data_IF_376151014056
#
_entry.id   IF_376151014056
#
_cell.length_a   1.000
_cell.length_b   1.000
_cell.length_c   1.000
_cell.angle_alpha   90.00
_cell.angle_beta   90.00
_cell.angle_gamma   90.00
#
_symmetry.space_group_name_H-M   'P 1'
#
loop_
_entity.id
_entity.type
_entity.pdbx_description
1 polymer ?
#
# COMPACT_ATOMS: atom_id res chain seq x y z
N UNK A 1 -17.55 49.00 20.44
CA UNK A 1 -18.46 47.96 19.19
C UNK A 1 -17.39 46.73 19.31
N UNK A 2 -17.56 45.71 19.52
CA UNK A 2 -16.50 44.73 19.62
C UNK A 2 -16.63 44.30 18.31
N UNK A 3 -14.97 44.02 18.17
CA UNK A 3 -14.26 42.58 17.97
C UNK A 3 -13.14 41.91 18.19
N UNK A 4 -13.13 41.06 19.66
CA UNK A 4 -11.99 40.67 20.42
C UNK A 4 -11.76 39.45 19.15
N UNK A 5 -10.46 39.75 18.94
CA UNK A 5 -9.31 38.34 18.06
C UNK A 5 -9.19 37.72 19.11
N UNK A 6 -9.80 36.15 19.48
CA UNK A 6 -9.54 35.19 20.28
C UNK A 6 -8.59 34.50 19.09
N UNK A 7 -7.50 34.29 19.27
CA UNK A 7 -6.50 33.37 19.27
C UNK A 7 -7.27 32.64 20.11
N UNK A 8 -7.37 31.21 19.54
CA UNK A 8 -7.59 29.80 20.48
C UNK A 8 -6.20 28.65 20.12
N UNK A 9 -5.02 29.22 20.58
CA UNK A 9 -4.38 27.97 20.17
C UNK A 9 -4.70 27.09 21.37
N UNK A 10 -5.62 26.06 20.76
CA UNK A 10 -5.64 24.88 21.64
C UNK A 10 -4.24 24.45 21.84
N UNK A 11 -3.43 24.03 22.57
CA UNK A 11 -2.61 23.35 23.22
C UNK A 11 -2.75 21.70 23.26
N UNK A 12 -2.40 20.56 22.43
CA UNK A 12 -2.27 19.00 22.64
C UNK A 12 -1.61 19.01 23.82
N UNK A 13 -2.44 18.49 24.79
CA UNK A 13 -2.32 17.66 25.95
C UNK A 13 -1.04 17.02 25.75
N UNK A 14 0.25 16.56 26.27
CA UNK A 14 0.92 15.50 25.72
C UNK A 14 -0.03 14.48 27.07
N UNK A 15 -0.46 13.40 26.45
CA UNK A 15 -1.26 12.27 26.75
C UNK A 15 0.16 11.62 27.68
N UNK A 16 -0.24 11.50 28.56
CA UNK A 16 0.28 10.57 29.72
C UNK A 16 0.01 9.73 29.27
N UNK A 17 0.99 8.11 28.35
CA UNK A 17 0.36 7.01 28.24
C UNK A 17 0.60 5.77 29.70
N UNK A 18 -0.84 5.72 29.66
CA UNK A 18 -1.13 4.49 30.79
C UNK A 18 -0.93 3.40 30.56
N UNK A 19 0.00 2.73 30.95
CA UNK A 19 0.61 1.42 31.02
C UNK A 19 -0.04 0.07 31.99
N UNK A 20 -0.79 -0.44 31.35
CA UNK A 20 -1.54 -1.91 31.83
C UNK A 20 -0.48 -2.86 31.33
N UNK A 21 0.08 -3.70 32.08
CA UNK A 21 0.97 -4.95 32.32
C UNK A 21 1.27 -5.69 31.02
N UNK A 22 2.92 -5.66 31.16
CA UNK A 22 3.96 -6.46 30.27
C UNK A 22 4.07 -5.60 28.54
N UNK A 23 4.97 -5.09 28.69
CA UNK A 23 5.09 -4.04 27.37
C UNK A 23 4.29 -4.42 26.48
N UNK A 24 3.93 -2.68 26.12
CA UNK A 24 2.69 -3.13 24.52
C UNK A 24 3.29 -2.95 23.38
N UNK A 25 2.83 -3.97 22.09
CA UNK A 25 3.29 -4.01 20.67
C UNK A 25 3.18 -2.73 20.27
N UNK A 26 2.22 -1.57 20.27
CA UNK A 26 1.84 -0.46 20.31
C UNK A 26 1.37 0.75 21.11
N UNK A 27 1.76 1.59 21.69
CA UNK A 27 1.33 2.96 22.07
C UNK A 27 0.17 3.27 21.12
N UNK A 28 -1.07 3.60 21.86
CA UNK A 28 -2.13 4.55 21.01
C UNK A 28 -2.62 5.45 22.12
N UNK A 29 -3.89 6.46 21.33
CA UNK A 29 -4.38 7.95 21.92
C UNK A 29 -5.41 6.85 22.89
N UNK A 30 -5.79 7.44 24.04
CA UNK A 30 -6.88 7.79 24.89
C UNK A 30 -7.67 7.27 23.72
N UNK A 31 -8.66 5.68 24.28
CA UNK A 31 -9.72 5.56 24.11
C UNK A 31 -9.70 4.55 22.62
N UNK A 32 -8.45 4.37 22.38
CA UNK A 32 -7.97 3.34 21.26
C UNK A 32 -7.52 2.60 22.17
N UNK A 33 -7.95 0.73 21.37
CA UNK A 33 -7.51 -0.13 21.99
C UNK A 33 -7.76 -0.72 20.67
N UNK A 34 -6.35 -2.05 20.93
CA UNK A 34 -5.83 -3.35 19.83
C UNK A 34 -6.02 -4.45 20.34
N UNK A 35 -5.62 -5.23 19.54
CA UNK A 35 -5.70 -6.90 19.72
C UNK A 35 -5.11 -7.41 18.43
N UNK A 36 -3.99 -8.61 18.49
CA UNK A 36 -3.84 -9.11 18.19
C UNK A 36 -4.98 -9.92 17.39
N UNK A 37 -5.03 -10.03 16.59
CA UNK A 37 -5.73 -10.98 15.63
C UNK A 37 -5.03 -12.31 15.41
N UNK A 38 -3.63 -12.47 14.54
CA UNK A 38 -2.92 -13.02 14.79
C UNK A 38 -1.11 -12.78 14.81
N UNK A 39 -0.25 -14.09 14.56
CA UNK A 39 1.08 -13.94 15.27
C UNK A 39 1.32 -15.22 14.52
N UNK A 40 2.67 -15.53 14.58
CA UNK A 40 3.70 -16.41 14.28
C UNK A 40 3.32 -17.61 14.92
N UNK A 41 2.54 -17.72 16.05
CA UNK A 41 2.15 -18.62 16.64
C UNK A 41 0.17 -19.19 16.12
N UNK A 42 0.08 -18.62 15.57
CA UNK A 42 -1.06 -18.53 15.18
C UNK A 42 -1.00 -20.01 13.88
N UNK A 43 -1.60 -21.34 14.38
CA UNK A 43 -2.17 -21.87 13.13
C UNK A 43 -3.53 -22.04 12.30
N UNK A 44 -3.58 -21.77 11.01
CA UNK A 44 -4.80 -21.82 10.31
C UNK A 44 -5.24 -22.88 10.23
N UNK A 45 -6.57 -22.82 9.74
CA UNK A 45 -7.51 -24.05 9.88
C UNK A 45 -7.42 -25.37 9.14
N UNK A 46 -6.25 -25.04 8.09
CA UNK A 46 -6.01 -26.29 7.50
C UNK A 46 -4.19 -26.60 8.24
N UNK A 47 -4.30 -26.11 9.10
CA UNK A 47 -3.25 -27.04 10.36
C UNK A 47 -1.67 -26.19 9.68
N UNK A 48 -1.49 -25.22 8.45
CA UNK A 48 -0.83 -24.55 8.33
C UNK A 48 -0.09 -23.64 9.55
N UNK A 49 1.17 -23.48 9.46
CA UNK A 49 1.70 -22.62 10.39
C UNK A 49 1.18 -20.77 10.31
N UNK A 50 1.04 -20.29 10.51
CA UNK A 50 1.32 -18.91 10.01
C UNK A 50 2.50 -18.57 9.25
N UNK A 51 2.53 -18.00 7.75
CA UNK A 51 3.53 -17.61 7.04
C UNK A 51 4.54 -16.09 8.21
N UNK A 52 5.66 -15.66 7.97
CA UNK A 52 6.55 -15.03 8.33
C UNK A 52 6.53 -13.38 7.31
N UNK A 53 7.26 -12.54 7.94
CA UNK A 53 7.04 -11.06 7.55
C UNK A 53 5.49 -10.58 6.48
N UNK A 54 4.54 -10.96 7.52
CA UNK A 54 3.15 -10.44 7.06
C UNK A 54 3.30 -8.64 7.21
N UNK A 55 3.23 -8.32 5.74
CA UNK A 55 3.32 -6.99 4.69
C UNK A 55 1.48 -6.89 4.33
N UNK A 56 1.83 -6.12 3.03
CA UNK A 56 0.86 -6.01 2.51
C UNK A 56 -0.52 -6.16 2.75
N UNK A 57 -1.73 -5.50 2.61
CA UNK A 57 -2.77 -6.21 3.28
C UNK A 57 -4.14 -5.19 2.76
N UNK A 58 -4.81 -6.24 2.28
CA UNK A 58 -6.42 -5.68 1.67
C UNK A 58 -7.47 -6.30 2.99
N UNK A 59 -8.44 -5.13 2.71
CA UNK A 59 -9.94 -5.72 3.32
C UNK A 59 -10.92 -5.73 2.60
N UNK A 60 -11.62 -6.75 3.18
CA UNK A 60 -13.05 -7.02 2.10
C UNK A 60 -14.45 -7.80 3.09
N UNK A 61 -15.19 -7.10 2.58
CA UNK A 61 -16.54 -7.66 3.53
C UNK A 61 -16.89 -9.07 3.37
N UNK A 62 -16.94 -9.88 4.42
CA UNK A 62 -17.09 -10.85 4.42
C UNK A 62 -18.47 -11.11 5.25
N UNK A 63 -19.16 -12.52 4.78
CA UNK A 63 -20.63 -13.02 5.41
C UNK A 63 -20.47 -12.68 6.66
N UNK A 64 -21.77 -12.44 7.19
CA UNK A 64 -22.37 -12.72 9.04
C UNK A 64 -21.35 -11.07 9.38
N UNK A 65 -21.04 -9.82 8.98
CA UNK A 65 -20.39 -8.94 8.84
C UNK A 65 -19.10 -9.23 9.89
N UNK A 66 -18.73 -10.40 8.97
CA UNK A 66 -16.75 -10.82 8.96
C UNK A 66 -15.93 -9.11 7.84
N UNK A 67 -14.61 -9.42 8.48
CA UNK A 67 -13.68 -8.80 7.70
C UNK A 67 -12.81 -10.22 6.91
N UNK A 68 -12.68 -10.27 5.65
CA UNK A 68 -11.73 -10.79 4.71
C UNK A 68 -10.57 -10.28 4.69
N UNK A 69 -9.49 -10.74 5.34
CA UNK A 69 -8.20 -9.91 5.14
C UNK A 69 -7.58 -10.81 3.80
N UNK A 70 -6.75 -10.23 2.93
CA UNK A 70 -5.54 -10.80 2.06
C UNK A 70 -3.87 -10.64 2.84
N UNK A 71 -3.33 -10.95 3.44
CA UNK A 71 -1.95 -11.01 4.00
C UNK A 71 -1.32 -11.11 3.23
N UNK A 72 -0.52 -10.23 2.92
CA UNK A 72 1.17 -10.50 2.00
C UNK A 72 2.05 -10.94 2.93
N UNK A 73 3.04 -12.04 2.38
CA UNK A 73 4.10 -12.52 3.22
C UNK A 73 5.58 -12.01 2.17
N UNK A 74 6.36 -10.91 2.92
CA UNK A 74 7.25 -10.43 2.16
C UNK A 74 8.75 -11.71 1.92
N UNK A 75 8.64 -12.73 2.22
CA UNK A 75 9.63 -13.48 2.09
C UNK A 75 10.46 -14.05 1.35
N UNK A 76 11.85 -13.71 1.37
CA UNK A 76 12.87 -14.34 0.87
C UNK A 76 12.86 -15.52 0.51
N UNK A 77 13.76 -16.34 -0.78
CA UNK A 77 13.52 -17.84 -0.98
C UNK A 77 14.43 -18.36 0.26
N UNK A 78 13.82 -19.61 1.04
CA UNK A 78 14.27 -20.17 1.66
C UNK A 78 13.79 -19.41 3.45
N UNK A 79 13.49 -18.46 3.65
CA UNK A 79 13.10 -17.85 5.13
C UNK A 79 11.91 -18.71 5.58
N UNK A 80 12.20 -19.27 6.44
CA UNK A 80 10.93 -19.51 7.34
C UNK A 80 10.31 -18.47 8.59
N UNK A 81 9.03 -18.74 8.53
CA UNK A 81 8.29 -19.91 8.07
C UNK A 81 7.56 -19.30 6.65
N UNK A 82 7.89 -20.61 5.30
CA UNK A 82 7.48 -19.99 4.12
C UNK A 82 5.77 -20.43 4.09
N UNK A 83 5.54 -19.56 3.31
CA UNK A 83 4.13 -20.02 2.62
C UNK A 83 3.96 -21.15 2.09
N UNK A 84 2.85 -22.24 2.01
CA UNK A 84 2.73 -23.55 1.71
C UNK A 84 2.42 -23.65 0.63
N UNK A 85 2.83 -24.35 -0.46
CA UNK A 85 2.14 -24.77 -1.82
C UNK A 85 0.38 -24.24 -1.80
N UNK A 86 -0.01 -23.63 -2.59
CA UNK A 86 -1.72 -24.40 -2.91
C UNK A 86 -1.63 -24.28 -4.39
N UNK A 87 -2.95 -24.83 -5.29
CA UNK A 87 -3.38 -24.90 -6.31
C UNK A 87 -3.09 -23.52 -7.03
N UNK A 88 -2.27 -23.62 -8.12
CA UNK A 88 -1.63 -22.74 -9.20
C UNK A 88 -0.63 -22.12 -8.39
N UNK A 89 -0.10 -22.67 -7.61
CA UNK A 89 1.48 -22.37 -6.90
C UNK A 89 2.46 -21.74 -8.33
N UNK A 90 3.29 -20.34 -8.35
CA UNK A 90 3.78 -20.08 -9.15
C UNK A 90 5.14 -21.02 -9.46
N UNK A 91 6.00 -20.64 -8.62
CA UNK A 91 7.26 -21.19 -8.46
C UNK A 91 7.51 -21.69 -7.12
N UNK A 92 8.09 -23.29 -7.63
CA UNK A 92 8.43 -23.80 -6.22
C UNK A 92 9.44 -23.87 -5.26
N UNK A 93 10.32 -23.04 -5.93
CA UNK A 93 11.55 -22.26 -5.15
C UNK A 93 11.78 -21.13 -4.35
N UNK A 94 10.23 -20.32 -4.55
CA UNK A 94 9.86 -19.24 -3.78
C UNK A 94 8.80 -19.46 -2.00
N UNK A 95 9.31 -18.33 -1.33
CA UNK A 95 8.92 -18.57 -0.07
C UNK A 95 7.57 -17.88 0.19
N UNK A 96 7.21 -16.76 -0.81
CA UNK A 96 6.43 -15.44 -0.20
C UNK A 96 4.67 -16.06 -0.46
N UNK A 97 4.32 -15.38 -0.73
CA UNK A 97 2.69 -15.71 -0.96
C UNK A 97 1.70 -15.17 -0.19
N UNK A 98 0.16 -15.34 -0.10
CA UNK A 98 -0.49 -14.40 0.48
C UNK A 98 -1.53 -15.38 1.28
N UNK A 99 -1.99 -15.23 2.81
CA UNK A 99 -3.17 -15.47 3.17
C UNK A 99 -4.05 -14.85 3.31
N UNK A 100 -5.42 -15.34 4.10
CA UNK A 100 -6.66 -15.10 3.96
C UNK A 100 -6.91 -15.36 5.90
N UNK A 101 -7.39 -13.90 6.15
CA UNK A 101 -8.11 -14.54 7.56
C UNK A 101 -9.34 -13.80 7.66
N UNK A 102 -10.28 -14.67 8.20
CA UNK A 102 -11.38 -14.77 8.21
C UNK A 102 -11.80 -13.76 9.72
N UNK A 103 -11.73 -12.78 10.09
CA UNK A 103 -12.23 -11.97 11.13
C UNK A 103 -13.16 -11.66 11.32
N UNK A 104 -13.69 -11.66 12.56
CA UNK A 104 -15.37 -11.79 13.37
C UNK A 104 -15.82 -10.62 13.42
N UNK A 105 -16.72 -9.96 13.64
CA UNK A 105 -17.17 -8.43 14.22
C UNK A 105 -16.63 -8.05 15.57
N UNK A 106 -16.53 -8.99 16.43
CA UNK A 106 -15.74 -8.96 17.62
C UNK A 106 -14.14 -8.64 17.41
N UNK A 107 -13.47 -8.70 16.44
CA UNK A 107 -12.15 -8.76 16.15
C UNK A 107 -11.35 -9.61 16.64
N UNK A 108 -12.17 -11.09 16.41
CA UNK A 108 -11.81 -12.07 16.38
C UNK A 108 -10.97 -12.84 15.45
N UNK A 109 -10.09 -13.59 14.97
CA UNK A 109 -9.98 -14.54 14.17
C UNK A 109 -10.62 -15.67 14.31
N UNK A 110 -11.29 -16.23 13.50
CA UNK A 110 -12.66 -17.02 13.04
C UNK A 110 -11.80 -18.55 12.22
N UNK A 111 -11.33 -17.93 11.02
CA UNK A 111 -10.05 -18.67 10.61
C UNK A 111 -9.37 -18.21 9.51
N UNK A 112 -7.94 -18.77 9.25
CA UNK A 112 -6.86 -18.35 8.11
C UNK A 112 -6.78 -19.70 7.37
N UNK A 113 -6.37 -19.42 6.03
CA UNK A 113 -5.90 -20.24 5.56
C UNK A 113 -4.74 -19.72 4.37
N UNK A 114 -4.15 -20.15 3.71
CA UNK A 114 -2.90 -19.46 2.53
C UNK A 114 -4.02 -19.44 1.24
N UNK A 115 -3.74 -18.36 0.56
CA UNK A 115 -4.43 -17.74 -0.73
C UNK A 115 -3.96 -17.87 -2.22
N UNK A 116 -2.42 -17.68 -2.04
CA UNK A 116 -1.46 -17.37 -3.10
C UNK A 116 -0.11 -18.08 -2.73
N UNK A 117 0.60 -19.04 -3.46
CA UNK A 117 2.05 -19.10 -3.20
C UNK A 117 3.04 -19.55 -4.23
N UNK A 118 4.11 -19.29 -4.09
CA UNK A 118 5.40 -19.69 -4.76
C UNK A 118 5.26 -18.18 -5.92
N UNK A 119 5.31 -16.99 -5.02
CA UNK A 119 5.51 -15.61 -5.35
C UNK A 119 6.80 -15.36 -4.44
N UNK A 120 7.46 -14.07 -4.56
CA UNK A 120 8.70 -13.79 -3.95
C UNK A 120 8.46 -12.38 -3.60
N UNK A 121 8.73 -12.16 -2.10
CA UNK A 121 8.77 -10.32 -1.82
C UNK A 121 7.28 -9.92 -1.75
N UNK A 122 6.86 -10.32 -1.46
CA UNK A 122 4.93 -10.23 -1.79
C UNK A 122 4.91 -8.90 -0.78
N UNK A 123 5.46 -7.03 -0.90
CA UNK A 123 5.13 -6.24 -0.17
C UNK A 123 3.84 -5.65 -0.26
N UNK A 124 3.57 -4.93 -0.82
CA UNK A 124 2.57 -4.53 -0.85
C UNK A 124 1.58 -4.96 -2.00
N UNK A 125 0.61 -3.80 -2.01
CA UNK A 125 -0.19 -4.31 -3.27
C UNK A 125 -1.15 -3.44 -3.41
N UNK A 126 -2.72 -3.75 -4.24
CA UNK A 126 -3.86 -2.92 -3.91
C UNK A 126 -5.15 -3.74 -3.91
N UNK A 127 -6.33 -2.98 -3.42
CA UNK A 127 -7.52 -3.59 -3.98
C UNK A 127 -8.28 -3.29 -4.93
N UNK A 128 -8.91 -4.28 -5.23
CA UNK A 128 -9.41 -3.84 -7.20
C UNK A 128 -11.18 -3.44 -6.97
N UNK A 129 -11.52 -2.78 -7.36
CA UNK A 129 -12.95 -1.91 -7.34
C UNK A 129 -14.12 -3.28 -7.54
N UNK A 130 -13.59 -4.56 -8.13
CA UNK A 130 -14.11 -5.88 -8.10
C UNK A 130 -14.01 -6.71 -6.95
N UNK A 131 -13.45 -6.22 -6.24
CA UNK A 131 -13.19 -7.16 -5.06
C UNK A 131 -12.03 -8.31 -5.21
N UNK A 132 -11.28 -8.02 -5.60
CA UNK A 132 -10.06 -8.82 -5.37
C UNK A 132 -8.42 -7.84 -5.14
N UNK A 133 -7.38 -9.31 -4.56
CA UNK A 133 -6.57 -8.05 -3.91
C UNK A 133 -5.15 -8.43 -5.32
N UNK A 134 -4.89 -7.33 -5.32
CA UNK A 134 -3.50 -7.27 -6.39
C UNK A 134 -2.38 -7.27 -5.71
N UNK A 135 -1.59 -8.36 -5.34
CA UNK A 135 -0.19 -8.73 -4.76
C UNK A 135 0.74 -8.34 -5.91
N UNK A 136 2.01 -8.37 -5.41
CA UNK A 136 2.96 -7.40 -5.95
C UNK A 136 4.82 -8.16 -5.47
N UNK A 137 4.89 -8.45 -6.69
CA UNK A 137 6.64 -8.53 -6.31
C UNK A 137 8.12 -7.55 -6.05
N UNK A 138 8.58 -7.52 -5.19
CA UNK A 138 9.66 -6.29 -5.33
C UNK A 138 11.12 -7.51 -5.29
N UNK A 139 11.18 -7.85 -6.21
CA UNK A 139 12.01 -8.50 -6.40
C UNK A 139 12.73 -9.08 -8.33
N UNK A 140 13.20 -8.56 -8.27
CA UNK A 140 13.32 -9.41 -10.34
C UNK A 140 14.57 -10.70 -10.23
N UNK A 141 14.90 -10.87 -8.85
CA UNK A 141 16.13 -12.11 -9.04
C UNK A 141 15.33 -13.57 -9.37
N UNK A 142 15.86 -14.22 -10.57
CA UNK A 142 15.41 -15.31 -11.04
C UNK A 142 15.70 -16.31 -9.85
N UNK A 143 14.49 -17.22 -9.46
CA UNK A 143 14.68 -18.11 -8.51
C UNK A 143 14.14 -20.02 -9.09
N UNK A 144 15.69 -20.38 -9.52
CA UNK A 144 15.38 -21.96 -10.18
C UNK A 144 15.41 -21.85 -11.78
N UNK A 145 15.64 -20.54 -12.06
CA UNK A 145 15.19 -20.21 -13.68
C UNK A 145 14.10 -19.53 -13.86
N UNK A 146 13.20 -19.61 -13.22
CA UNK A 146 12.05 -18.88 -12.96
C UNK A 146 11.92 -17.29 -13.16
N UNK A 147 11.28 -16.32 -13.72
CA UNK A 147 11.59 -14.93 -13.50
C UNK A 147 10.75 -14.86 -12.79
N UNK A 148 10.79 -13.17 -11.87
CA UNK A 148 10.23 -12.76 -10.33
C UNK A 148 9.98 -11.30 -10.74
N UNK A 149 9.51 -10.97 -10.80
CA UNK A 149 8.97 -8.88 -10.22
C UNK A 149 7.91 -8.70 -10.72
N UNK A 150 6.60 -9.55 -10.73
CA UNK A 150 5.30 -9.14 -11.68
C UNK A 150 4.30 -8.75 -10.35
N UNK A 151 2.94 -8.31 -10.83
CA UNK A 151 2.08 -8.40 -9.78
C UNK A 151 1.02 -9.96 -10.85
N UNK A 152 0.47 -10.41 -9.36
CA UNK A 152 -1.05 -11.38 -9.07
C UNK A 152 -1.92 -10.83 -8.39
N UNK A 153 -3.03 -11.46 -9.31
CA UNK A 153 -4.33 -10.78 -8.73
C UNK A 153 -4.71 -12.17 -7.93
N UNK A 154 -5.25 -11.82 -6.60
CA UNK A 154 -5.72 -13.08 -5.76
C UNK A 154 -7.40 -13.27 -5.44
N UNK A 155 -7.80 -14.08 -5.58
CA UNK A 155 -9.66 -13.92 -4.94
C UNK A 155 -9.77 -14.38 -3.29
N UNK A 156 -10.13 -12.89 -2.98
CA UNK A 156 -10.26 -13.36 -1.37
C UNK A 156 -11.38 -14.31 -0.79
N UNK A 157 -12.55 -14.60 -2.20
CA UNK A 157 -13.37 -15.50 -1.88
C UNK A 157 -13.83 -16.83 -2.04
N UNK A 158 -12.84 -17.15 -2.84
CA UNK A 158 -12.48 -18.16 -3.65
C UNK A 158 -12.79 -19.79 -2.64
N UNK A 159 -12.49 -19.90 -1.64
CA UNK A 159 -12.03 -20.77 -0.85
C UNK A 159 -13.36 -20.90 0.32
N UNK A 160 -14.16 -19.62 0.52
CA UNK A 160 -15.29 -18.74 1.15
C UNK A 160 -16.49 -19.92 0.18
N UNK A 161 -16.04 -19.90 -1.14
CA UNK A 161 -17.61 -20.04 -1.60
C UNK A 161 -17.28 -21.67 -2.09
N UNK A 162 -16.19 -22.46 -1.33
CA UNK A 162 -16.32 -23.54 -1.54
C UNK A 162 -15.05 -24.31 -2.66
N UNK A 163 -14.72 -22.95 -3.58
CA UNK A 163 -13.59 -23.47 -4.98
C UNK A 163 -11.91 -23.70 -3.86
N UNK A 164 -11.18 -23.71 -4.33
CA UNK A 164 -9.83 -23.81 -3.80
C UNK A 164 -9.14 -21.98 -4.24
N UNK A 165 -7.78 -22.06 -3.73
CA UNK A 165 -7.44 -20.75 -3.50
C UNK A 165 -7.11 -20.61 -5.45
N UNK A 166 -7.11 -19.29 -6.04
CA UNK A 166 -7.16 -18.61 -7.32
C UNK A 166 -6.04 -17.38 -7.04
N UNK A 167 -5.35 -17.54 -7.78
CA UNK A 167 -3.95 -16.59 -8.11
C UNK A 167 -3.94 -16.32 -9.71
N UNK A 168 -3.36 -15.23 -9.99
CA UNK A 168 -2.97 -15.14 -11.55
C UNK A 168 -2.25 -14.29 -11.38
N UNK A 169 -0.98 -14.38 -12.69
CA UNK A 169 -0.23 -13.05 -13.21
C UNK A 169 -0.48 -12.28 -13.91
N UNK A 170 -0.51 -10.94 -13.93
CA UNK A 170 -1.31 -10.03 -14.18
C UNK A 170 0.41 -9.38 -15.43
N UNK A 171 0.62 -10.05 -16.69
CA UNK A 171 2.14 -9.65 -16.96
C UNK A 171 1.70 -8.10 -17.77
N UNK A 172 0.63 -7.63 -18.12
CA UNK A 172 0.26 -6.13 -18.89
C UNK A 172 1.08 -5.13 -17.73
N UNK A 173 1.15 -5.23 -16.59
CA UNK A 173 1.36 -4.69 -15.48
C UNK A 173 2.53 -4.49 -15.38
N UNK A 174 3.37 -5.00 -16.04
CA UNK A 174 5.22 -5.17 -16.12
C UNK A 174 5.77 -5.43 -15.30
N UNK A 175 6.98 -6.03 -14.90
CA UNK A 175 8.60 -6.43 -14.43
C UNK A 175 9.08 -5.41 -14.04
N UNK A 176 9.17 -4.98 -12.44
CA UNK A 176 10.41 -4.25 -11.87
C UNK A 176 10.11 -4.59 -9.93
N UNK A 177 11.01 -3.77 -9.15
CA UNK A 177 10.52 -3.77 -7.95
C UNK A 177 9.45 -3.05 -7.53
N UNK A 178 8.37 -4.09 -7.50
CA UNK A 178 6.92 -3.23 -7.58
C UNK A 178 6.51 -3.13 -6.22
N UNK A 179 6.22 -2.32 -5.53
CA UNK A 179 5.79 -2.19 -4.11
C UNK A 179 4.12 -2.01 -4.45
N UNK A 180 3.36 -0.90 -5.11
CA UNK A 180 2.20 -1.17 -4.68
C UNK A 180 1.51 -0.91 -6.23
N UNK A 181 0.18 -0.95 -5.73
CA UNK A 181 -0.45 -1.29 -7.34
C UNK A 181 -2.01 -0.67 -7.13
N UNK A 182 -2.14 0.34 -7.21
CA UNK A 182 -3.58 1.29 -7.00
C UNK A 182 -4.65 1.26 -8.12
N UNK A 183 -5.75 0.88 -8.02
CA UNK A 183 -6.31 0.56 -9.35
C UNK A 183 -7.67 2.19 -8.74
N UNK A 184 -8.17 2.73 -10.32
CA UNK A 184 -8.70 4.19 -9.98
C UNK A 184 -10.04 3.07 -10.64
N UNK A 185 -11.16 3.63 -9.78
CA UNK A 185 -12.32 2.67 -9.89
C UNK A 185 -13.31 3.58 -11.31
N UNK A 186 -12.78 4.58 -11.58
CA UNK A 186 -13.63 5.21 -12.79
C UNK A 186 -12.63 4.49 -14.18
N UNK A 187 -11.69 5.31 -14.28
CA UNK A 187 -11.26 4.33 -15.48
C UNK A 187 -10.18 3.51 -15.45
N UNK A 188 -10.52 2.50 -14.61
CA UNK A 188 -9.40 1.26 -14.43
C UNK A 188 -8.05 0.97 -14.55
N UNK A 189 -7.57 2.14 -14.74
CA UNK A 189 -5.79 2.34 -14.37
C UNK A 189 -5.66 1.38 -13.10
N UNK A 190 -4.16 1.15 -13.20
CA UNK A 190 -3.43 0.45 -12.56
C UNK A 190 -1.95 1.24 -12.36
N UNK A 191 -2.21 2.08 -11.22
CA UNK A 191 -0.98 3.17 -10.93
C UNK A 191 -0.13 2.13 -10.45
N UNK A 192 1.21 2.24 -10.37
CA UNK A 192 2.22 1.62 -9.54
C UNK A 192 3.53 2.40 -9.13
N UNK A 193 3.74 1.96 -8.29
CA UNK A 193 5.43 2.37 -7.65
C UNK A 193 6.76 1.57 -7.73
N UNK A 194 8.06 1.69 -7.81
CA UNK A 194 9.12 1.29 -8.08
C UNK A 194 9.86 1.50 -6.70
N UNK A 195 10.08 0.44 -6.10
CA UNK A 195 11.15 0.72 -4.98
C UNK A 195 12.55 0.57 -4.94
N UNK A 196 13.51 1.67 -5.91
CA UNK A 196 14.78 1.72 -5.78
C UNK A 196 14.86 3.40 -5.89
N UNK A 197 16.39 3.81 -5.65
CA UNK A 197 16.69 4.62 -6.02
C UNK A 197 16.61 5.38 -7.52
N UNK A 198 16.35 4.90 -8.13
CA UNK A 198 16.43 4.89 -9.70
C UNK A 198 14.89 4.59 -10.13
N UNK A 199 14.11 4.90 -9.24
CA UNK A 199 12.59 4.43 -9.23
C UNK A 199 11.95 5.25 -10.39
N UNK A 200 11.03 4.59 -10.92
CA UNK A 200 9.72 5.21 -12.03
C UNK A 200 8.10 5.09 -11.28
N UNK A 201 7.03 6.02 -11.43
CA UNK A 201 6.01 5.73 -11.41
C UNK A 201 5.04 5.49 -12.80
N UNK A 202 4.63 4.39 -12.55
CA UNK A 202 4.11 3.72 -13.42
C UNK A 202 2.22 4.07 -14.03
N UNK A 203 2.00 3.33 -14.52
CA UNK A 203 0.40 2.98 -14.72
C UNK A 203 0.21 2.48 -16.33
N UNK A 204 -0.81 1.65 -15.62
CA UNK A 204 -1.24 0.57 -17.03
C UNK A 204 -2.85 1.57 -17.40
N UNK A 205 -2.99 1.40 -18.69
CA UNK A 205 -3.99 1.76 -19.33
C UNK A 205 -5.14 0.85 -20.05
N UNK A 206 -5.78 0.49 -19.40
CA UNK A 206 -6.85 -0.48 -20.25
C UNK A 206 -7.26 0.41 -21.61
N UNK A 207 -7.13 -0.75 -22.57
CA UNK A 207 -7.22 -0.14 -24.11
C UNK A 207 -8.59 0.62 -24.38
N UNK A 208 -8.92 1.65 -25.50
CA UNK A 208 -10.48 2.53 -25.74
C UNK A 208 -11.61 1.32 -25.51
N UNK A 209 -12.42 1.59 -24.93
CA UNK A 209 -13.84 0.52 -25.04
C UNK A 209 -13.45 -0.89 -24.51
N UNK A 210 -12.18 -1.09 -23.52
CA UNK A 210 -12.24 -2.04 -22.62
C UNK A 210 -12.51 -1.74 -21.17
N UNK A 211 -13.11 -2.86 -20.67
CA UNK A 211 -13.47 -2.63 -19.40
C UNK A 211 -13.02 -3.98 -18.58
N UNK A 212 -11.47 -4.15 -18.00
CA UNK A 212 -11.66 -5.73 -17.40
C UNK A 212 -12.30 -5.55 -15.76
N UNK A 213 -12.78 -6.54 -15.88
CA UNK A 213 -13.55 -6.53 -14.85
C UNK A 213 -14.00 -7.94 -13.96
N UNK A 214 -13.60 -8.05 -12.78
CA UNK A 214 -13.78 -8.97 -12.23
C UNK A 214 -12.30 -10.42 -12.08
N UNK A 215 -12.27 -11.50 -11.34
CA UNK A 215 -11.07 -11.65 -11.13
C UNK A 215 -10.59 -12.84 -12.37
N UNK A 216 -9.47 -12.27 -13.22
CA UNK A 216 -8.61 -12.58 -13.52
C UNK A 216 -9.05 -11.69 -15.63
N UNK A 217 -9.71 -10.90 -15.38
CA UNK A 217 -9.74 -10.11 -16.45
C UNK A 217 -8.57 -9.22 -16.84
N UNK A 218 -7.92 -8.80 -15.94
CA UNK A 218 -6.58 -8.22 -16.39
C UNK A 218 -5.44 -8.99 -16.94
N UNK A 219 -5.01 -10.10 -16.89
CA UNK A 219 -4.24 -11.31 -17.32
C UNK A 219 -4.07 -11.11 -18.56
N UNK A 220 -5.46 -10.73 -19.49
CA UNK A 220 -5.19 -10.88 -20.84
C UNK A 220 -6.01 -9.28 -21.27
N UNK A 221 -5.45 -8.60 -20.30
CA UNK A 221 -6.53 -6.92 -20.93
C UNK A 221 -5.26 -6.47 -22.24
N UNK A 222 -5.96 -6.12 -23.03
CA UNK A 222 -5.42 -4.99 -23.99
C UNK A 222 -5.26 -3.50 -23.02
N UNK A 223 -4.32 -2.29 -23.31
CA UNK A 223 -3.66 -1.82 -23.00
C UNK A 223 -2.21 -1.53 -23.25
N UNK A 224 -1.85 -0.35 -22.25
CA UNK A 224 -0.78 0.30 -22.10
C UNK A 224 -0.10 0.57 -21.02
N UNK A 225 1.20 0.08 -20.48
CA UNK A 225 2.29 0.36 -19.44
C UNK A 225 2.99 1.78 -19.59
N UNK A 226 2.74 2.87 -19.19
CA UNK A 226 3.22 3.96 -19.30
C UNK A 226 4.03 4.54 -17.93
N UNK A 227 5.14 5.57 -18.21
CA UNK A 227 5.60 6.12 -17.36
C UNK A 227 5.65 7.33 -17.04
N UNK A 228 5.19 7.85 -15.81
CA UNK A 228 5.46 9.38 -15.78
C UNK A 228 6.25 10.08 -16.08
N UNK A 229 6.43 11.13 -16.92
CA UNK A 229 7.09 12.15 -17.36
C UNK A 229 6.96 13.48 -16.98
N UNK A 230 7.84 14.25 -16.67
CA UNK A 230 7.70 15.66 -16.42
C UNK A 230 9.19 16.45 -17.04
N UNK A 231 8.95 17.29 -18.26
CA UNK A 231 9.46 17.70 -18.83
C UNK A 231 10.99 18.56 -18.24
N UNK A 232 10.42 19.84 -17.50
CA UNK A 232 10.93 20.18 -16.42
C UNK A 232 11.93 20.01 -14.86
N UNK A 233 11.37 18.42 -14.82
CA UNK A 233 11.98 18.00 -13.40
C UNK A 233 12.36 16.17 -14.03
N UNK A 234 13.33 16.04 -13.65
CA UNK A 234 14.40 14.76 -14.03
C UNK A 234 13.81 14.02 -12.88
N UNK A 235 14.10 14.40 -11.52
CA UNK A 235 14.41 13.75 -10.53
C UNK A 235 13.55 14.98 -9.29
N UNK A 236 12.56 14.06 -9.14
CA UNK A 236 11.29 14.17 -8.15
C UNK A 236 11.61 15.05 -7.06
N UNK A 237 13.12 14.90 -6.48
CA UNK A 237 13.78 15.17 -5.25
C UNK A 237 14.21 16.43 -5.06
N UNK A 238 13.82 17.30 -6.34
CA UNK A 238 14.32 19.02 -6.37
C UNK A 238 12.98 19.47 -6.64
N UNK A 239 11.89 18.84 -6.46
CA UNK A 239 10.21 19.72 -6.34
C UNK A 239 10.24 20.18 -4.75
N UNK A 240 9.34 21.24 -4.11
CA UNK A 240 9.38 21.91 -2.89
C UNK A 240 7.87 21.28 -2.93
N UNK A 241 7.78 21.11 -1.51
CA UNK A 241 6.24 21.12 -0.92
C UNK A 241 5.39 22.10 -1.64
N UNK A 242 4.13 21.69 -2.07
CA UNK A 242 3.04 22.96 -2.76
C UNK A 242 3.13 23.00 -4.22
N UNK A 243 4.55 22.17 -4.93
CA UNK A 243 4.91 22.43 -6.29
C UNK A 243 4.24 21.25 -7.32
N UNK A 244 3.15 22.06 -8.02
CA UNK A 244 2.27 21.56 -9.12
C UNK A 244 2.69 21.11 -10.76
N UNK A 245 2.46 20.37 -10.86
CA UNK A 245 3.15 19.80 -12.32
C UNK A 245 2.27 18.87 -13.24
N UNK A 246 2.15 19.48 -14.64
CA UNK A 246 1.67 18.84 -15.45
C UNK A 246 1.89 17.60 -16.22
N UNK A 247 2.37 16.15 -15.83
CA UNK A 247 2.90 15.45 -16.10
C UNK A 247 2.09 14.77 -17.64
N UNK A 248 3.54 14.17 -18.47
CA UNK A 248 3.03 13.58 -19.79
C UNK A 248 3.52 11.81 -19.32
N UNK A 249 2.97 11.40 -20.23
CA UNK A 249 2.74 9.87 -19.78
C UNK A 249 3.41 8.95 -20.86
N UNK A 250 4.36 8.27 -20.79
CA UNK A 250 5.41 8.12 -22.27
C UNK A 250 5.08 6.27 -21.81
N UNK A 251 5.11 5.49 -23.45
CA UNK A 251 4.95 4.26 -23.32
C UNK A 251 6.09 3.51 -22.78
N UNK A 252 5.63 2.44 -21.82
CA UNK A 252 7.04 1.69 -21.77
C UNK A 252 6.96 0.94 -22.30
N UNK A 253 8.63 0.69 -23.42
CA UNK A 253 8.68 0.26 -24.55
C UNK A 253 8.50 -1.53 -24.41
N UNK A 254 9.20 -2.51 -23.61
CA UNK A 254 8.46 -3.61 -23.06
C UNK A 254 8.64 -3.99 -21.89
N UNK A 255 7.50 -4.19 -21.42
CA UNK A 255 6.89 -4.30 -19.88
C UNK A 255 7.66 -5.64 -19.27
N UNK A 256 8.24 -6.43 -20.05
CA UNK A 256 8.81 -7.82 -19.60
C UNK A 256 10.33 -7.58 -18.57
N UNK A 257 11.21 -5.93 -18.88
CA UNK A 257 11.79 -5.62 -18.23
C UNK A 257 13.18 -6.46 -18.41
N UNK A 258 13.46 -7.39 -19.43
CA UNK A 258 14.40 -8.16 -19.87
C UNK A 258 15.14 -7.80 -21.29
N UNK A 259 16.37 -8.26 -21.54
CA UNK A 259 17.48 -8.20 -20.60
C UNK A 259 17.39 -6.31 -19.74
N UNK A 260 16.82 -5.79 -20.24
CA UNK A 260 16.56 -4.32 -19.79
C UNK A 260 15.74 -3.72 -19.16
N UNK A 261 16.21 -3.75 -17.85
CA UNK A 261 14.82 -3.32 -16.37
C UNK A 261 14.27 -2.25 -16.97
N UNK A 262 12.87 -2.29 -17.09
CA UNK A 262 11.72 -1.29 -17.35
C UNK A 262 12.16 -0.15 -17.15
N UNK A 263 12.90 0.79 -16.07
CA UNK A 263 13.27 1.68 -16.22
C UNK A 263 14.60 2.74 -16.92
N UNK A 264 15.08 1.55 -17.33
CA UNK A 264 16.71 2.22 -17.94
C UNK A 264 16.06 1.82 -19.70
N UNK A 265 15.57 1.16 -20.33
CA UNK A 265 14.62 1.38 -21.61
C UNK A 265 15.06 2.92 -22.08
N UNK A 266 15.16 2.86 -23.43
CA UNK A 266 14.64 4.09 -24.01
C UNK A 266 13.33 4.73 -24.37
N UNK A 267 13.12 5.69 -23.76
CA UNK A 267 11.58 5.95 -23.85
C UNK A 267 11.54 6.86 -25.01
N UNK A 268 10.73 6.92 -25.75
CA UNK A 268 10.35 8.26 -26.77
C UNK A 268 9.08 8.99 -25.91
N UNK A 269 9.03 10.22 -26.67
CA UNK A 269 7.38 11.26 -25.98
C UNK A 269 6.67 10.52 -27.74
N UNK A 270 5.79 11.08 -27.61
CA UNK A 270 4.97 11.38 -28.86
C UNK A 270 5.36 11.59 -30.64
N UNK A 271 6.43 12.83 -30.07
CA UNK A 271 7.17 13.36 -31.58
C UNK A 271 8.75 11.64 -31.86
N UNK A 272 8.71 11.08 -30.83
CA UNK A 272 9.72 10.25 -31.24
C UNK A 272 10.77 10.76 -30.25
N UNK A 273 11.17 11.58 -29.88
CA UNK A 273 12.80 12.09 -29.17
C UNK A 273 12.74 11.31 -28.06
N UNK A 274 13.79 11.01 -27.64
CA UNK A 274 14.64 10.33 -26.56
C UNK A 274 14.11 10.80 -25.13
N UNK A 275 13.52 10.64 -24.44
CA UNK A 275 13.32 11.28 -23.00
C UNK A 275 13.48 10.55 -21.94
N UNK A 276 13.26 10.89 -20.17
CA UNK A 276 13.78 10.09 -19.26
C UNK A 276 12.60 10.22 -18.98
N UNK A 277 12.01 9.35 -17.84
CA UNK A 277 10.85 9.35 -17.15
C UNK A 277 11.41 9.74 -15.96
N UNK A 278 10.51 10.74 -15.04
CA UNK A 278 10.62 11.48 -13.49
C UNK A 278 10.97 10.04 -12.76
N UNK A 279 12.24 10.26 -12.08
CA UNK A 279 13.12 9.39 -11.01
C UNK A 279 12.15 9.98 -9.52
N UNK A 280 11.03 8.87 -8.72
CA UNK A 280 11.18 9.39 -7.60
C UNK A 280 11.76 7.61 -7.11
N UNK A 281 12.51 8.61 -5.81
CA UNK A 281 13.51 7.95 -4.85
C UNK A 281 12.89 7.12 -4.46
N UNK A 282 13.25 6.13 -4.16
CA UNK A 282 12.44 4.52 -3.68
C UNK A 282 10.97 4.72 -3.22
N UNK A 283 10.02 4.61 -4.85
CA UNK A 283 8.35 4.88 -4.43
C UNK A 283 8.23 3.95 -3.59
N UNK A 284 7.43 3.69 -2.68
CA UNK A 284 6.48 2.74 -1.77
C UNK A 284 5.09 2.40 -1.99
N UNK A 285 4.35 3.20 -0.75
CA UNK A 285 3.28 2.81 -0.73
C UNK A 285 1.92 3.39 -2.12
N UNK A 286 0.81 3.17 -2.02
CA UNK A 286 0.05 3.73 -3.00
C UNK A 286 -1.33 3.73 -2.71
N UNK A 287 -2.35 4.24 -2.52
CA UNK A 287 -3.44 4.19 -2.49
C UNK A 287 -4.82 5.45 -3.31
N UNK A 288 -6.00 4.94 -3.24
CA UNK A 288 -6.97 5.74 -4.15
C UNK A 288 -7.47 6.01 -3.06
N UNK A 289 -7.96 7.68 -3.24
CA UNK A 289 -8.92 8.68 -2.41
C UNK A 289 -10.10 8.54 -3.36
N UNK A 290 -11.08 8.21 -3.03
CA UNK A 290 -12.79 8.49 -3.60
C UNK A 290 -12.66 9.85 -2.88
N UNK A 291 -12.45 10.74 -2.09
CA UNK A 291 -12.75 11.79 -1.79
C UNK A 291 -12.37 12.46 -2.68
N UNK A 292 -11.21 12.62 -3.28
CA UNK A 292 -10.23 13.42 -4.45
C UNK A 292 -10.26 12.88 -5.39
N UNK A 293 -10.80 11.43 -5.82
CA UNK A 293 -10.43 11.35 -7.24
C UNK A 293 -9.31 11.11 -7.46
N UNK A 294 -8.40 10.65 -6.65
CA UNK A 294 -6.92 10.55 -6.95
C UNK A 294 -6.13 9.53 -6.02
N UNK A 295 -5.03 9.25 -6.95
CA UNK A 295 -3.81 8.84 -6.27
C UNK A 295 -3.04 9.12 -5.57
N UNK A 296 -2.59 8.86 -4.02
CA UNK A 296 -1.22 8.97 -3.25
C UNK A 296 -0.30 7.56 -3.51
N UNK A 297 0.92 8.28 -3.51
CA UNK A 297 1.62 7.62 -3.32
C UNK A 297 3.03 8.41 -2.61
N UNK A 298 3.89 7.81 -2.02
CA UNK A 298 4.64 7.94 -0.99
C UNK A 298 5.82 8.10 -1.89
N UNK A 299 7.48 8.26 -1.84
CA UNK A 299 8.87 8.24 -2.16
C UNK A 299 9.37 8.09 -0.74
N UNK A 300 9.61 6.98 -0.05
CA UNK A 300 9.94 6.90 1.36
C UNK A 300 11.41 7.29 1.35
N UNK A 301 12.53 7.34 0.50
CA UNK A 301 13.47 8.41 0.00
C UNK A 301 13.69 9.41 -0.69
N UNK A 302 12.12 10.12 -0.09
CA UNK A 302 12.41 11.44 -1.09
C UNK A 302 12.92 12.52 -0.04
N UNK A 303 12.67 13.91 -0.90
CA UNK A 303 13.16 14.84 -0.43
C UNK A 303 14.46 14.94 -0.46
N UNK A 304 14.72 16.25 0.15
CA UNK A 304 16.04 17.67 -0.27
C UNK A 304 16.25 17.44 0.72
N UNK A 305 15.72 17.25 1.82
CA UNK A 305 15.82 17.51 3.28
C UNK A 305 16.75 16.39 4.05
N UNK A 306 17.83 15.32 3.42
CA UNK A 306 18.35 14.00 4.08
C UNK A 306 17.74 12.84 3.63
N UNK A 307 16.45 12.45 2.24
CA UNK A 307 16.13 11.18 2.24
C UNK A 307 15.25 10.42 3.75
N UNK A 308 13.83 11.62 3.51
CA UNK A 308 13.43 11.00 4.96
C UNK A 308 11.70 10.98 4.36
N UNK A 309 11.43 11.37 3.35
CA UNK A 309 9.99 11.16 2.51
C UNK A 309 9.24 11.74 2.22
N UNK A 310 8.63 11.73 0.87
CA UNK A 310 7.63 12.50 0.80
C UNK A 310 6.90 12.12 0.20
N UNK A 311 5.17 12.74 -0.15
CA UNK A 311 4.27 11.91 -0.45
C UNK A 311 3.26 12.80 -1.46
N UNK A 312 3.22 12.38 -2.50
CA UNK A 312 2.92 12.61 -3.44
C UNK A 312 1.00 12.35 -4.06
N UNK A 313 0.29 13.39 -4.81
CA UNK A 313 -1.37 13.12 -4.99
C UNK A 313 -1.09 13.54 -6.64
N UNK A 314 -1.58 12.34 -7.56
CA UNK A 314 -2.17 12.56 -9.16
C UNK A 314 -3.66 12.65 -8.61
N UNK A 315 -4.18 13.82 -9.49
CA UNK A 315 -5.09 14.07 -9.84
C UNK A 315 -5.73 13.13 -11.36
N UNK A 316 -6.28 12.27 -12.04
CA UNK A 316 -5.97 11.89 -12.92
C UNK A 316 -7.20 12.99 -14.17
N UNK A 317 -8.17 13.18 -13.65
CA UNK A 317 -9.03 14.09 -14.10
C UNK A 317 -8.59 15.23 -14.44
N UNK A 318 -7.65 15.81 -13.94
CA UNK A 318 -7.20 17.36 -14.08
C UNK A 318 -6.29 17.19 -14.51
N UNK A 319 -5.03 15.75 -15.19
CA UNK A 319 -3.87 15.45 -14.92
C UNK A 319 -2.86 16.76 -14.56
N UNK A 320 -3.13 16.49 -13.05
CA UNK A 320 -1.95 17.31 -12.60
C UNK A 320 -1.40 15.96 -11.20
N UNK A 321 -0.20 16.44 -11.51
CA UNK A 321 0.76 15.74 -9.72
C UNK A 321 0.85 17.08 -8.77
N UNK A 322 1.20 16.93 -7.94
CA UNK A 322 1.50 17.91 -6.71
C UNK A 322 1.81 17.10 -5.17
N UNK A 323 3.12 17.36 -5.07
CA UNK A 323 3.83 17.31 -3.70
C UNK A 323 3.15 17.86 -2.34
N UNK A 324 2.40 16.97 -1.92
CA UNK A 324 1.60 17.37 -0.65
C UNK A 324 2.12 17.68 0.51
N UNK A 325 3.28 17.03 0.80
CA UNK A 325 4.42 16.78 1.79
C UNK A 325 5.29 16.19 1.46
N UNK A 326 6.79 17.15 2.29
CA UNK A 326 7.86 16.32 2.14
C UNK A 326 8.76 16.91 3.77
N UNK A 327 8.95 15.57 4.41
CA UNK A 327 9.21 15.69 5.65
C UNK A 327 10.59 16.43 5.85
N UNK A 328 10.86 17.37 6.77
CA UNK A 328 12.40 17.85 6.85
C UNK A 328 12.66 17.30 7.93
N UNK A 329 12.12 16.33 8.67
CA UNK A 329 12.49 15.89 10.00
C UNK A 329 12.29 14.67 10.58
N UNK A 330 12.99 13.60 10.47
CA UNK A 330 12.77 12.16 10.73
C UNK A 330 11.63 12.06 12.01
N UNK A 331 11.98 13.17 13.25
CA UNK A 331 11.45 12.94 14.55
C UNK A 331 9.68 13.56 14.29
N UNK A 332 9.49 13.90 12.92
CA UNK A 332 7.48 14.13 11.99
C UNK A 332 7.47 13.09 11.44
N UNK A 333 8.26 12.94 10.07
CA UNK A 333 8.27 11.67 9.48
C UNK A 333 9.40 11.11 8.95
N UNK A 334 9.81 9.52 8.89
CA UNK A 334 10.51 8.93 8.93
C UNK A 334 10.34 8.05 7.99
N UNK A 335 11.07 7.73 6.43
CA UNK A 335 11.14 7.02 5.57
C UNK A 335 9.31 6.26 5.28
N UNK A 336 8.21 6.47 5.13
CA UNK A 336 6.60 6.79 5.00
C UNK A 336 7.13 5.57 3.83
N UNK A 337 6.48 4.58 3.85
CA UNK A 337 6.29 3.47 3.34
C UNK A 337 5.17 3.27 3.02
N UNK A 338 4.31 2.10 3.69
CA UNK A 338 2.88 1.50 2.83
C UNK A 338 1.93 2.93 3.49
N UNK A 339 1.08 3.02 2.78
CA UNK A 339 0.03 4.25 3.28
C UNK A 339 -1.86 3.57 3.04
N UNK A 340 -2.42 4.42 3.54
CA UNK A 340 -3.61 4.16 3.46
C UNK A 340 -4.84 5.35 3.12
N UNK A 341 -5.71 5.79 2.06
CA UNK A 341 -5.82 7.15 2.65
C UNK A 341 -7.32 6.26 3.47
N UNK A 342 -7.83 6.77 4.31
CA UNK A 342 -8.87 6.77 5.47
C UNK A 342 -10.47 7.35 4.59
N UNK A 343 -11.15 6.79 5.38
CA UNK A 343 -12.64 6.92 4.36
C UNK A 343 -13.01 8.33 4.71
N UNK A 344 -12.83 8.97 5.42
CA UNK A 344 -12.79 10.43 5.04
C UNK A 344 -11.60 11.97 4.67
N UNK A 345 -10.43 10.88 3.98
CA UNK A 345 -9.65 11.36 3.04
C UNK A 345 -8.27 11.79 3.58
N UNK A 346 -8.29 11.71 4.98
CA UNK A 346 -6.78 11.90 5.81
C UNK A 346 -6.12 10.48 5.13
N UNK A 347 -4.48 10.62 5.18
CA UNK A 347 -3.85 9.91 4.54
C UNK A 347 -2.89 9.34 5.68
N UNK A 348 -3.09 7.61 6.29
CA UNK A 348 -2.75 6.87 7.00
C UNK A 348 -0.79 6.38 6.11
N UNK A 349 0.25 6.94 7.16
CA UNK A 349 1.49 6.75 6.55
C UNK A 349 1.95 5.61 7.74
N UNK A 350 2.72 4.35 7.52
CA UNK A 350 3.33 3.27 8.08
C UNK A 350 4.68 3.88 8.00
N UNK A 351 5.43 4.43 8.87
CA UNK A 351 7.20 4.12 8.68
C UNK A 351 7.63 2.84 9.20
N UNK A 352 8.64 2.77 7.83
CA UNK A 352 9.94 1.76 7.78
C UNK A 352 11.37 2.79 8.29
N UNK A 353 11.04 3.62 9.34
CA UNK A 353 12.10 4.13 9.67
C UNK A 353 13.65 3.22 10.81
N UNK A 354 14.78 3.57 10.35
CA UNK A 354 15.63 2.52 11.40
C UNK A 354 15.46 3.10 12.62
N UNK A 355 14.71 3.41 13.43
CA UNK A 355 14.09 4.08 14.80
C UNK A 355 13.25 3.66 15.26
N UNK A 356 12.03 4.16 16.45
CA UNK A 356 10.90 3.91 16.56
C UNK A 356 9.94 4.19 15.26
N UNK A 357 9.22 2.90 15.09
CA UNK A 357 8.33 3.39 13.67
C UNK A 357 6.64 3.87 14.21
N UNK A 358 6.29 4.82 13.41
CA UNK A 358 4.84 5.44 13.70
C UNK A 358 3.64 4.90 12.74
N UNK A 359 2.95 4.95 13.43
CA UNK A 359 1.77 5.13 11.99
C UNK A 359 1.15 6.61 12.31
N UNK A 360 1.34 7.72 11.36
CA UNK A 360 1.28 8.88 10.99
C UNK A 360 0.12 9.18 10.34
N UNK A 361 -0.39 10.13 10.23
CA UNK A 361 -1.66 10.69 9.70
C UNK A 361 -1.36 11.99 9.29
N UNK A 362 -1.28 12.00 7.45
CA UNK A 362 -1.13 13.09 6.85
C UNK A 362 -2.36 13.85 6.64
N UNK A 363 -2.67 14.61 7.70
CA UNK A 363 -4.13 15.48 7.29
C UNK A 363 -4.56 16.09 5.87
N UNK A 364 -5.54 16.35 5.53
CA UNK A 364 -6.00 16.88 4.49
C UNK A 364 -5.43 18.71 4.59
N UNK A 365 -5.50 19.02 5.22
CA UNK A 365 -4.74 20.51 5.58
C UNK A 365 -3.52 20.56 5.33
N UNK A 366 -2.36 19.42 5.21
CA UNK A 366 -0.92 19.35 5.36
C UNK A 366 -0.01 19.20 6.52
N UNK A 367 -0.65 18.54 7.45
CA UNK A 367 -0.24 18.44 9.28
C UNK A 367 -0.03 17.20 9.52
N UNK A 368 1.23 16.66 9.47
CA UNK A 368 1.26 15.20 10.32
C UNK A 368 1.25 15.05 12.02
N UNK A 369 0.15 13.95 11.99
CA UNK A 369 -0.56 14.00 13.86
C UNK A 369 0.25 12.33 13.87
N UNK A 370 0.53 11.68 14.83
CA UNK A 370 1.13 10.86 15.74
C UNK A 370 0.02 10.09 16.05
N UNK A 371 -0.54 8.63 15.66
CA UNK A 371 -0.90 8.05 15.89
C UNK A 371 -1.24 6.93 16.96
N UNK A 372 -0.23 6.24 16.38
CA UNK A 372 0.38 4.92 16.89
C UNK A 372 1.85 4.74 16.87
N UNK A 373 2.16 4.35 17.78
CA UNK A 373 3.96 3.83 18.15
C UNK A 373 4.48 2.52 18.34
N UNK A 374 5.53 2.01 17.70
CA UNK A 374 6.11 0.97 17.74
C UNK A 374 7.60 0.92 18.35
N UNK A 375 7.87 -0.15 19.05
CA UNK A 375 9.31 -0.59 19.34
C UNK A 375 9.80 -1.43 18.54
N UNK A 376 9.12 -2.34 18.15
CA UNK A 376 8.79 -3.82 17.74
C UNK A 376 9.25 -4.11 16.26
N UNK A 377 9.10 -3.45 15.20
CA UNK A 377 9.24 -3.10 14.16
C UNK A 377 8.73 -2.48 12.94
N UNK A 378 8.87 -2.42 11.79
CA UNK A 378 7.84 -1.45 11.01
C UNK A 378 6.47 -1.89 11.25
N UNK A 379 5.70 -0.74 11.24
CA UNK A 379 4.22 -1.18 10.56
C UNK A 379 4.35 -1.21 9.10
N UNK A 380 3.32 -2.44 8.36
CA UNK A 380 3.05 -3.05 7.30
C UNK A 380 1.35 -3.01 6.80
N UNK A 381 1.38 -2.59 5.45
CA UNK A 381 -0.11 -3.18 5.24
C UNK A 381 -0.87 -2.37 6.33
N UNK A 382 -1.56 -1.58 6.03
CA UNK A 382 -2.60 -0.67 6.73
C UNK A 382 -3.81 -0.63 5.83
N UNK A 383 -5.14 -1.18 6.53
CA UNK A 383 -6.29 -1.07 6.13
C UNK A 383 -7.45 -1.15 6.71
N UNK A 384 -8.53 -0.57 5.93
CA UNK A 384 -9.87 -0.10 6.86
C UNK A 384 -10.93 -1.38 6.47
N UNK A 385 -11.52 -1.79 7.59
CA UNK A 385 -12.66 -2.07 7.66
C UNK A 385 -13.79 -1.45 8.00
N UNK A 386 -14.99 -1.13 7.48
CA UNK A 386 -16.12 -0.13 8.09
C UNK A 386 -17.47 -1.07 8.90
N UNK A 387 -17.32 -2.43 9.05
CA UNK A 387 -18.20 -3.27 9.40
C UNK A 387 -17.71 -4.43 10.44
N UNK A 388 -17.16 -4.69 11.77
CA UNK A 388 -17.08 -2.18 12.61
C UNK A 388 -15.55 -1.93 12.16
N UNK A 389 -15.90 -0.56 11.76
CA UNK A 389 -14.61 0.30 11.93
C UNK A 389 -13.77 0.15 12.72
N UNK A 390 -12.53 -0.60 11.75
CA UNK A 390 -11.73 -1.40 12.52
C UNK A 390 -10.17 -0.91 11.66
N UNK A 391 -9.55 -0.55 11.85
CA UNK A 391 -7.72 -0.16 10.55
C UNK A 391 -7.39 -1.57 11.60
N UNK A 392 -6.39 -2.30 10.41
CA UNK A 392 -6.02 -3.56 10.16
C UNK A 392 -4.37 -3.13 9.64
N UNK A 393 -3.09 -3.48 10.58
CA UNK A 393 -2.14 -3.38 10.41
C UNK A 393 -1.50 -4.57 10.86
N UNK A 394 -0.20 -5.02 9.70
CA UNK A 394 0.61 -5.27 10.24
C UNK A 394 2.12 -5.25 11.19
N UNK A 395 2.60 -5.55 12.03
CA UNK A 395 4.27 -5.40 12.30
C UNK A 395 4.59 -6.69 11.56
N UNK A 396 6.03 -5.91 10.29
CA UNK A 396 5.88 -7.64 9.57
C UNK A 396 7.08 -8.18 10.92
N UNK A 397 8.34 -8.31 11.34
CA UNK A 397 8.87 -9.06 11.84
C UNK A 397 8.99 -8.41 13.32
N UNK A 398 8.00 -9.43 14.61
CA UNK A 398 7.57 -10.50 14.07
C UNK A 398 6.01 -10.58 13.36
N UNK A 399 6.01 -11.16 12.24
CA UNK A 399 4.92 -11.64 11.68
C UNK A 399 2.98 -11.24 12.33
N UNK A 400 2.92 -10.39 12.45
CA UNK A 400 1.66 -9.75 13.22
C UNK A 400 0.73 -8.89 12.71
N UNK A 401 -0.76 -9.71 12.95
CA UNK A 401 -1.53 -8.77 12.68
C UNK A 401 -2.14 -8.22 13.73
N UNK A 402 -2.19 -6.79 13.86
CA UNK A 402 -3.30 -6.27 14.49
C UNK A 402 -4.29 -5.33 14.02
N UNK A 403 -5.93 -5.54 15.21
CA UNK A 403 -6.81 -5.11 14.87
C UNK A 403 -6.87 -3.61 15.74
N UNK A 404 -7.31 -2.75 14.79
CA UNK A 404 -7.06 -1.02 16.36
C UNK A 404 -8.72 -0.70 15.82
N UNK A 405 -9.57 -0.52 17.06
CA UNK A 405 -10.34 0.43 16.98
C UNK A 405 -10.60 0.79 18.42
N UNK A 406 -11.81 2.31 17.90
CA UNK A 406 -11.86 3.00 19.05
C UNK A 406 -12.60 4.44 18.48
N UNK A 407 -12.70 5.76 18.95
CA UNK A 407 -13.48 6.91 19.03
C UNK A 407 -12.74 7.00 17.44
N UNK A 408 -12.64 7.35 16.55
CA UNK A 408 -12.44 7.50 15.15
C UNK A 408 -13.01 8.68 14.94
N UNK A 409 -14.15 8.48 14.99
CA UNK A 409 -14.95 10.22 14.70
C UNK A 409 -14.62 11.39 15.30
N UNK A 410 -13.43 11.09 16.84
CA UNK A 410 -12.51 12.28 17.19
C UNK A 410 -11.07 12.51 16.25
N UNK A 411 -10.94 11.86 15.11
CA UNK A 411 -10.11 12.21 14.53
C UNK A 411 -10.81 12.65 13.40
N UNK A 412 -11.87 12.32 12.77
CA UNK A 412 -12.96 13.00 11.88
C UNK A 412 -12.92 14.78 12.44
N UNK A 413 -13.09 15.37 13.11
CA UNK A 413 -13.73 16.17 13.80
C UNK A 413 -12.95 16.82 14.32
N UNK A 414 -11.73 17.07 13.51
CA UNK A 414 -11.01 17.86 13.90
C UNK A 414 -10.91 19.40 13.16
N UNK A 415 -12.30 19.64 12.17
CA UNK A 415 -12.38 20.86 12.25
C UNK A 415 -13.01 20.15 10.64
N UNK A 416 -14.27 20.59 10.30
CA UNK A 416 -15.45 20.35 9.16
C UNK A 416 -14.97 19.80 7.98
N UNK A 417 -15.56 18.59 7.71
CA UNK A 417 -16.08 17.72 6.88
C UNK A 417 -17.12 16.69 7.26
N UNK A 418 -18.43 17.33 7.68
CA UNK A 418 -20.09 16.49 7.08
C UNK A 418 -19.97 17.24 6.03
N UNK A 419 -19.94 16.30 4.63
CA UNK A 419 -20.67 16.69 3.78
C UNK A 419 -21.69 15.36 3.57
N UNK A 420 -22.97 14.85 3.72
CA UNK A 420 -23.14 13.84 3.80
C UNK A 420 -24.37 13.50 2.60
N UNK A 421 -24.80 12.49 2.32
CA UNK A 421 -24.17 11.67 1.05
C UNK A 421 -24.48 11.89 -0.52
#
# INVERSE_FOLDING_TARGET
MDARNSALAIGLLAASVVVVADDPLIDLPPGFHYRVVADESTVYSDGTPRPGDADGMGAFPGPNNTTILVVNHELSPGEPPVVPPVAGHYNSGASGGTSIMQVGPNRKLLQAWVSSSGTTRNCAGGVTPWGTWITVEESLSPIGGVSHGWAFEVDPYAALDGGTPRQVRLDALGRFYKEAATVDPGSLAVYQTEDLVDGLFYRFVPAPNTRPWGFGAYANAAGQLEALYLPELRFANAAQQGDVFQPEWVAVPDPDGSPTATRRQIYLDNDGTVVRPTVFYRGEGSWWSDVENAVYFDATGGGGSGHRGQVWRYEPSANRLTLVYESRNSGILDMPDNLLVLPWGDVLLCEDGGGENWLRILTMDGTIVDFARTTVSEFAGATWSSSPDTLYVNLQGPSITLAIWGPWSRLFDTGARRRSP
#
